data_IF_904072393708
#
_entry.id   IF_904072393708
#
_cell.length_a   1.000
_cell.length_b   1.000
_cell.length_c   1.000
_cell.angle_alpha   90.00
_cell.angle_beta   90.00
_cell.angle_gamma   90.00
#
_symmetry.space_group_name_H-M   'P 1'
#
loop_
_entity.id
_entity.type
_entity.pdbx_description
1 polymer ?
#
# COMPACT_ATOMS: atom_id res chain seq x y z
N UNK A 1 -14.22 10.61 -2.53
CA UNK A 1 -12.45 10.38 -2.70
C UNK A 1 -12.39 9.17 -3.39
N UNK A 2 -11.50 9.08 -4.35
CA UNK A 2 -10.97 7.77 -4.69
C UNK A 2 -9.81 6.73 -3.98
N UNK A 3 -9.57 5.59 -3.85
CA UNK A 3 -9.30 4.62 -3.44
C UNK A 3 -8.03 5.24 -3.87
N UNK A 4 -7.28 5.50 -4.43
CA UNK A 4 -6.19 6.53 -4.35
C UNK A 4 -5.70 7.70 -3.73
N UNK A 5 -6.68 8.38 -3.61
CA UNK A 5 -6.29 9.40 -2.57
C UNK A 5 -6.33 9.18 -1.23
N UNK A 6 -7.16 8.20 -0.95
CA UNK A 6 -6.29 7.64 0.83
C UNK A 6 -5.32 6.71 1.10
N UNK A 7 -4.96 6.19 -0.35
CA UNK A 7 -3.84 5.66 -0.12
C UNK A 7 -2.51 6.54 -0.52
N UNK A 8 -2.28 7.75 -0.83
CA UNK A 8 -1.59 9.19 -0.99
C UNK A 8 -1.55 9.48 0.64
N UNK A 9 -2.54 9.56 1.01
CA UNK A 9 -2.87 10.28 2.31
C UNK A 9 -2.04 9.62 3.57
N UNK A 10 -2.42 7.92 3.51
CA UNK A 10 -1.56 7.11 4.50
C UNK A 10 -0.18 7.10 4.53
N UNK A 11 0.39 7.41 2.96
CA UNK A 11 1.69 7.24 2.38
C UNK A 11 2.30 8.38 3.31
N UNK A 12 1.70 9.56 3.00
CA UNK A 12 2.19 10.94 3.50
C UNK A 12 2.14 10.56 5.50
N UNK A 13 1.27 10.10 5.76
CA UNK A 13 1.16 10.16 7.07
C UNK A 13 2.22 9.09 7.87
N UNK A 14 2.13 8.06 6.99
CA UNK A 14 3.14 7.15 7.51
C UNK A 14 4.80 7.57 7.63
N UNK A 15 4.71 8.39 6.15
CA UNK A 15 6.18 9.48 5.75
C UNK A 15 6.49 10.23 6.67
N UNK A 16 5.65 11.15 7.52
CA UNK A 16 5.77 11.95 8.34
C UNK A 16 6.07 11.55 9.71
N UNK A 17 5.78 10.17 10.20
CA UNK A 17 6.08 9.62 11.26
C UNK A 17 7.28 8.93 11.60
N UNK A 18 7.79 8.45 10.15
CA UNK A 18 8.82 7.97 10.34
C UNK A 18 9.76 9.23 10.01
N UNK A 19 9.76 10.32 9.47
CA UNK A 19 11.08 11.00 8.71
C UNK A 19 11.22 12.01 10.19
N UNK A 20 9.97 12.43 10.04
CA UNK A 20 10.16 13.82 10.98
C UNK A 20 9.93 13.60 12.40
N UNK A 21 8.89 12.61 13.12
CA UNK A 21 9.26 12.18 13.91
C UNK A 21 9.64 11.01 14.31
N UNK A 22 10.39 10.50 13.71
CA UNK A 22 11.62 9.90 13.71
C UNK A 22 11.25 8.05 14.34
N UNK A 23 9.68 7.96 14.14
CA UNK A 23 9.47 6.58 14.46
C UNK A 23 9.65 5.34 14.08
N UNK A 24 9.85 4.52 14.93
CA UNK A 24 9.94 3.00 14.15
C UNK A 24 8.85 2.59 13.42
N UNK A 25 8.94 1.71 11.77
CA UNK A 25 8.17 1.19 11.54
C UNK A 25 6.86 0.64 12.08
N UNK A 26 7.43 -0.57 12.67
CA UNK A 26 6.46 -1.04 13.50
C UNK A 26 5.56 -0.37 14.85
N UNK A 27 6.00 0.86 15.38
CA UNK A 27 5.27 1.88 15.85
C UNK A 27 3.97 2.42 15.45
N UNK A 28 4.64 2.87 13.81
CA UNK A 28 3.50 3.79 13.35
C UNK A 28 2.64 2.75 12.80
N UNK A 29 2.52 1.10 12.28
CA UNK A 29 2.01 0.66 12.03
C UNK A 29 0.76 -0.09 12.99
N UNK A 30 1.36 -0.10 14.22
CA UNK A 30 0.70 -0.87 15.21
C UNK A 30 -0.33 0.57 15.93
N UNK A 31 0.30 1.98 15.73
CA UNK A 31 -0.39 2.73 15.86
C UNK A 31 -1.65 3.29 14.67
N UNK A 32 -1.01 2.85 14.22
CA UNK A 32 -2.71 3.40 12.67
C UNK A 32 -3.49 2.16 12.74
N UNK A 33 -3.31 0.85 13.25
CA UNK A 33 -4.21 -0.19 13.19
C UNK A 33 -5.06 -0.36 14.63
N UNK A 34 -4.37 0.59 15.45
CA UNK A 34 -4.89 0.42 16.90
C UNK A 34 -5.74 1.41 16.97
N UNK A 35 -6.03 2.45 15.68
CA UNK A 35 -6.42 4.19 15.96
C UNK A 35 -7.78 3.77 15.61
N UNK A 36 -8.83 4.69 15.79
CA UNK A 36 -10.14 5.13 15.49
C UNK A 36 -11.11 4.16 14.27
N UNK A 37 -10.10 4.32 13.28
CA UNK A 37 -10.02 4.16 12.05
C UNK A 37 -9.20 3.62 11.40
N UNK A 38 -8.78 1.91 11.62
CA UNK A 38 -7.96 1.77 11.41
C UNK A 38 -8.00 1.02 9.29
N UNK A 39 -6.58 1.71 8.44
CA UNK A 39 -6.88 1.57 7.45
C UNK A 39 -7.04 -0.05 7.16
N UNK A 40 -7.21 -0.62 5.52
CA UNK A 40 -7.22 -1.77 5.49
C UNK A 40 -6.16 -2.83 5.60
N UNK A 41 -5.59 -3.89 6.17
CA UNK A 41 -4.26 -4.10 6.79
C UNK A 41 -3.63 -4.76 5.16
N UNK A 42 -4.07 -4.61 4.08
CA UNK A 42 -3.10 -4.73 3.25
C UNK A 42 -2.96 -3.40 2.74
N UNK A 43 -3.71 -1.91 2.70
CA UNK A 43 -3.42 -0.82 2.68
C UNK A 43 -1.92 -0.68 2.85
N UNK A 44 -1.96 -1.03 4.30
CA UNK A 44 -0.95 -0.26 5.07
C UNK A 44 0.60 -1.46 4.38
N UNK A 45 0.53 -2.61 4.27
CA UNK A 45 1.58 -3.27 4.01
C UNK A 45 2.06 -2.77 2.54
N UNK A 46 0.85 -2.28 1.46
CA UNK A 46 1.31 -1.79 0.73
C UNK A 46 1.88 -0.42 0.49
N UNK A 47 1.37 0.75 1.55
CA UNK A 47 1.71 2.11 1.73
C UNK A 47 3.21 1.87 2.47
N UNK A 48 3.47 0.86 3.29
CA UNK A 48 4.89 0.54 3.97
C UNK A 48 5.99 0.37 3.12
N UNK A 49 5.36 -0.94 1.76
CA UNK A 49 6.31 -1.31 1.09
C UNK A 49 7.01 0.14 -0.44
N UNK A 50 5.67 0.36 -0.86
CA UNK A 50 5.73 1.77 -1.43
C UNK A 50 6.99 2.63 -0.73
N UNK A 51 6.78 3.38 0.50
CA UNK A 51 7.61 4.00 1.09
C UNK A 51 8.89 3.43 0.94
N UNK A 52 9.17 2.33 1.54
CA UNK A 52 10.39 1.37 1.73
C UNK A 52 11.08 1.38 0.13
N UNK A 53 10.52 1.07 -0.70
CA UNK A 53 10.77 1.63 -2.28
C UNK A 53 11.70 2.81 -2.57
N UNK A 54 10.69 3.77 -2.07
CA UNK A 54 10.85 5.27 -2.24
C UNK A 54 12.36 5.33 -1.59
N UNK A 55 12.15 5.24 -0.16
CA UNK A 55 13.64 5.60 0.27
C UNK A 55 14.72 4.55 0.03
N UNK A 56 14.57 3.69 -0.77
CA UNK A 56 15.80 2.67 -1.39
C UNK A 56 16.22 3.38 -2.30
N UNK A 57 15.47 4.43 -3.32
CA UNK A 57 16.69 5.20 -4.67
C UNK A 57 17.06 6.45 -4.10
N UNK A 58 17.06 6.79 -3.14
CA UNK A 58 17.66 7.96 -2.04
C UNK A 58 19.26 7.66 -1.92
N UNK A 59 20.04 6.29 -1.95
CA UNK A 59 21.27 6.34 -1.55
C UNK A 59 22.19 6.62 -0.64
N UNK A 60 21.27 6.91 0.35
CA UNK A 60 21.09 7.49 1.88
C UNK A 60 21.92 6.52 2.79
N UNK A 61 22.92 6.39 3.18
CA UNK A 61 22.71 5.28 4.34
C UNK A 61 21.71 4.71 5.37
N UNK A 62 21.34 6.17 5.80
CA UNK A 62 20.50 6.04 6.95
C UNK A 62 18.77 5.99 6.56
N UNK A 63 18.60 6.54 5.33
CA UNK A 63 17.43 6.10 4.29
C UNK A 63 17.29 4.40 4.25
N UNK A 64 18.55 3.66 3.49
CA UNK A 64 18.68 3.20 3.24
C UNK A 64 18.44 1.37 4.55
N UNK A 65 18.70 2.36 5.79
CA UNK A 65 18.69 1.18 7.07
C UNK A 65 16.99 1.17 7.42
N UNK A 66 16.57 2.48 7.31
CA UNK A 66 15.18 2.87 7.29
C UNK A 66 14.06 2.40 5.67
N UNK A 67 14.51 2.00 5.39
CA UNK A 67 13.81 1.16 3.79
C UNK A 67 13.98 -0.19 4.54
N UNK A 68 15.03 -1.08 4.71
CA UNK A 68 14.85 -2.23 4.84
C UNK A 68 14.25 -2.76 6.28
N UNK A 69 14.12 -1.65 7.16
CA UNK A 69 12.98 -1.88 8.33
C UNK A 69 11.41 -1.33 7.97
N UNK A 70 11.29 -1.19 7.22
CA UNK A 70 9.85 -0.94 6.50
C UNK A 70 9.82 -1.82 5.87
N UNK A 71 10.37 -2.44 4.98
CA UNK A 71 10.20 -3.97 4.46
C UNK A 71 10.27 -5.65 5.37
N UNK A 72 11.36 -5.34 6.27
CA UNK A 72 11.04 -6.35 6.86
C UNK A 72 9.45 -6.20 7.82
N UNK A 73 8.92 -4.46 8.84
CA UNK A 73 7.85 -4.68 9.06
C UNK A 73 6.59 -4.67 8.53
N UNK A 74 6.74 -5.11 6.87
CA UNK A 74 5.59 -5.55 5.70
C UNK A 74 5.54 -6.70 5.83
N UNK A 75 6.99 -7.14 5.82
CA UNK A 75 7.15 -9.33 5.72
C UNK A 75 6.32 -9.51 6.86
N UNK A 76 6.79 -8.92 8.11
CA UNK A 76 6.02 -9.74 9.63
C UNK A 76 4.84 -9.10 9.56
N UNK A 77 3.65 -8.75 8.97
CA UNK A 77 2.47 -8.07 8.74
C UNK A 77 1.80 -8.81 7.72
N UNK A 78 2.31 -8.89 6.60
CA UNK A 78 1.91 -9.79 5.68
C UNK A 78 1.66 -11.28 5.60
N UNK A 79 3.17 -11.82 6.88
CA UNK A 79 3.06 -13.36 7.76
C UNK A 79 1.62 -13.55 8.57
N UNK A 80 1.48 -12.82 9.25
CA UNK A 80 0.90 -12.11 10.47
C UNK A 80 -0.97 -12.61 9.90
N UNK A 81 -0.86 -11.37 8.96
CA UNK A 81 -2.29 -11.58 8.19
C UNK A 81 -2.26 -13.25 7.59
N UNK A 82 -1.53 -13.57 6.65
CA UNK A 82 -2.02 -15.28 6.55
C UNK A 82 -2.00 -16.11 7.20
N UNK A 83 -1.34 -15.88 8.73
CA UNK A 83 -1.42 -17.05 9.76
C UNK A 83 -2.91 -16.64 9.68
N UNK A 84 -3.60 -15.28 10.34
CA UNK A 84 -5.01 -15.14 10.71
C UNK A 84 -5.54 -15.81 9.79
N UNK A 85 -5.34 -16.28 8.70
CA UNK A 85 -6.49 -16.79 7.55
C UNK A 85 -6.91 -15.76 6.29
N UNK A 86 -6.50 -14.72 6.23
CA UNK A 86 -5.76 -13.71 5.26
C UNK A 86 -5.65 -14.66 3.93
N UNK A 87 -6.31 -14.38 2.32
CA UNK A 87 -6.08 -15.03 1.15
C UNK A 87 -6.03 -14.00 0.40
N UNK A 88 -4.92 -13.78 -0.51
CA UNK A 88 -5.08 -13.20 -1.74
C UNK A 88 -6.06 -13.56 -3.08
N UNK A 89 -7.65 -13.33 -2.75
CA UNK A 89 -8.31 -13.39 -3.53
C UNK A 89 -7.83 -12.36 -4.89
N UNK A 90 -8.21 -13.32 -6.45
CA UNK A 90 -8.16 -12.78 -7.69
C UNK A 90 -9.26 -11.13 -7.39
N UNK A 91 -8.94 -10.44 -7.87
CA UNK A 91 -9.74 -9.01 -8.51
C UNK A 91 -10.57 -9.66 -9.18
N UNK A 92 -11.89 -9.02 -8.60
CA UNK A 92 -13.31 -9.64 -9.64
C UNK A 92 -13.02 -8.70 -10.48
N UNK A 93 -12.96 -9.60 -11.84
CA UNK A 93 -12.65 -9.14 -13.29
C UNK A 93 -14.32 -7.58 -13.20
N UNK A 94 -13.60 -6.43 -13.16
CA UNK A 94 -14.93 -5.38 -13.65
C UNK A 94 -15.30 -5.99 -14.80
N UNK A 95 -16.57 -6.41 -15.07
CA UNK A 95 -17.31 -7.01 -16.42
C UNK A 95 -16.94 -5.84 -17.19
N UNK A 96 -15.65 -5.53 -18.19
CA UNK A 96 -15.09 -4.53 -19.18
C UNK A 96 -16.15 -5.47 -19.80
N UNK A 97 -17.66 -4.68 -20.26
CA UNK A 97 -18.19 -4.11 -21.46
C UNK A 97 -17.39 -3.30 -22.50
N UNK A 98 -16.31 -4.48 -22.98
CA UNK A 98 -15.83 -3.54 -24.66
C UNK A 98 -16.73 -3.93 -25.13
N UNK A 99 -17.94 -3.31 -26.21
CA UNK A 99 -18.36 -3.69 -26.58
C UNK A 99 -17.87 -4.07 -28.26
N UNK A 100 -18.48 -5.26 -28.64
CA UNK A 100 -18.33 -6.04 -29.59
C UNK A 100 -18.12 -4.44 -30.78
N UNK A 101 -17.15 -3.97 -32.17
CA UNK A 101 -17.30 -3.34 -32.79
C UNK A 101 -17.68 -3.98 -34.20
N UNK A 102 -18.81 -4.17 -33.98
CA UNK A 102 -19.59 -4.88 -34.87
C UNK A 102 -20.58 -3.99 -35.20
N UNK A 103 -20.17 -3.79 -36.96
CA UNK A 103 -21.51 -3.84 -37.92
C UNK A 103 -22.45 -2.85 -38.06
N UNK A 104 -22.24 -1.34 -38.66
CA UNK A 104 -22.53 -0.24 -39.68
C UNK A 104 -22.07 0.43 -40.46
N UNK A 105 -21.65 0.21 -40.92
CA UNK A 105 -21.06 1.55 -42.23
C UNK A 105 -21.82 0.87 -43.17
N UNK A 106 -23.10 1.37 -43.24
CA UNK A 106 -23.88 1.55 -44.40
C UNK A 106 -23.30 2.64 -45.35
N UNK A 107 -23.49 3.38 -46.71
CA UNK A 107 -23.46 4.13 -47.77
C UNK A 107 -21.68 3.53 -48.00
N UNK A 108 -21.64 3.68 -49.74
CA UNK A 108 -22.39 4.03 -50.99
C UNK A 108 -22.41 3.03 -52.42
#
# INVERSE_FOLDING_TARGET
MGASEEQDKLEETIIQQLMFERQTPGTVVRGLLSGPNPPDPLQAVFALTTIAADLSGWHEPDLQDLSSRCFEEATLMICELWAEGFRLTKPKEADSQTATPGENREEA
#
